data_IF_444865154710
#
_entry.id   IF_444865154710
#
_cell.length_a   1.000
_cell.length_b   1.000
_cell.length_c   1.000
_cell.angle_alpha   90.00
_cell.angle_beta   90.00
_cell.angle_gamma   90.00
#
_symmetry.space_group_name_H-M   'P 1'
#
loop_
_entity.id
_entity.type
_entity.pdbx_description
1 polymer ?
#
# COMPACT_ATOMS: atom_id res chain seq x y z
N UNK A 1 -12.64 1.33 8.53
CA UNK A 1 -12.10 -0.02 8.10
C UNK A 1 -12.96 -0.94 8.76
N UNK A 2 -13.33 -2.29 8.83
CA UNK A 2 -13.89 -3.36 9.78
C UNK A 2 -12.61 -4.17 10.04
N UNK A 3 -12.19 -4.32 11.17
CA UNK A 3 -11.14 -5.49 12.20
C UNK A 3 -10.74 -6.00 11.06
N UNK A 4 -11.22 -6.66 10.35
CA UNK A 4 -10.93 -8.14 9.78
C UNK A 4 -10.36 -7.36 8.51
N UNK A 5 -10.40 -6.40 7.79
CA UNK A 5 -9.59 -5.88 7.02
C UNK A 5 -8.53 -4.84 7.75
N UNK A 6 -8.46 -4.35 8.80
CA UNK A 6 -7.18 -3.94 9.31
C UNK A 6 -6.33 -5.15 9.55
N UNK A 7 -6.50 -6.24 9.87
CA UNK A 7 -5.84 -7.96 10.18
C UNK A 7 -4.93 -7.59 8.91
N UNK A 8 -5.61 -7.78 7.75
CA UNK A 8 -5.28 -8.13 6.45
C UNK A 8 -3.98 -6.84 6.06
N UNK A 9 -4.62 -5.79 6.17
CA UNK A 9 -3.62 -4.95 5.75
C UNK A 9 -2.35 -4.64 7.32
N UNK A 10 -2.56 -5.28 8.23
CA UNK A 10 -1.11 -5.84 9.05
C UNK A 10 -0.50 -6.90 8.49
N UNK A 11 -0.83 -8.09 8.12
CA UNK A 11 -0.05 -9.16 6.77
C UNK A 11 0.94 -8.80 6.33
N UNK A 12 0.24 -7.57 5.52
CA UNK A 12 1.06 -7.30 4.09
C UNK A 12 1.80 -6.27 4.90
N UNK A 13 1.85 -5.49 6.05
CA UNK A 13 2.45 -4.88 6.64
C UNK A 13 3.85 -6.24 7.28
N UNK A 14 3.25 -6.56 8.29
CA UNK A 14 4.40 -7.79 8.18
C UNK A 14 5.30 -8.74 7.11
N UNK A 15 4.82 -9.33 6.20
CA UNK A 15 5.37 -9.34 4.86
C UNK A 15 6.45 -8.80 4.44
N UNK A 16 5.82 -7.78 3.86
CA UNK A 16 6.69 -6.30 3.62
C UNK A 16 8.16 -5.69 4.88
N UNK A 17 8.46 -6.22 5.78
CA UNK A 17 9.05 -5.97 7.18
C UNK A 17 9.84 -7.52 7.17
N UNK A 18 9.54 -8.42 6.50
CA UNK A 18 10.09 -9.79 6.35
C UNK A 18 11.23 -9.59 5.09
N UNK A 19 10.49 -9.50 4.37
CA UNK A 19 10.96 -9.43 3.39
C UNK A 19 12.57 -8.39 2.84
N UNK A 20 12.06 -7.10 3.76
CA UNK A 20 13.19 -6.26 3.59
C UNK A 20 14.09 -6.91 4.99
N UNK A 21 13.67 -6.87 5.59
CA UNK A 21 14.51 -7.95 7.12
C UNK A 21 15.44 -9.04 5.97
N UNK A 22 15.13 -9.79 5.59
CA UNK A 22 15.64 -11.19 4.37
C UNK A 22 16.91 -10.20 3.68
N UNK A 23 16.40 -8.98 2.77
CA UNK A 23 17.26 -8.42 1.90
C UNK A 23 18.28 -7.70 3.08
N UNK A 24 17.96 -7.05 3.90
CA UNK A 24 19.40 -6.81 4.59
C UNK A 24 20.04 -8.15 5.83
N UNK A 25 19.88 -9.24 5.97
CA UNK A 25 20.88 -9.86 6.32
C UNK A 25 21.15 -10.84 5.75
N UNK A 26 21.11 -11.26 4.20
CA UNK A 26 21.73 -11.94 3.16
C UNK A 26 22.95 -11.15 2.96
N UNK A 27 24.23 -11.72 3.17
CA UNK A 27 25.55 -11.29 2.42
C UNK A 27 26.29 -12.56 2.16
N UNK A 28 26.81 -12.06 0.65
CA UNK A 28 27.69 -13.19 0.14
C UNK A 28 27.15 -13.82 -0.70
N UNK A 29 25.64 -13.91 -0.78
CA UNK A 29 24.68 -15.42 -1.81
C UNK A 29 23.79 -13.62 -3.09
N UNK A 30 24.12 -14.14 -3.88
CA UNK A 30 22.93 -12.88 -5.15
C UNK A 30 21.60 -13.22 -4.03
N UNK A 31 21.04 -12.51 -4.02
CA UNK A 31 19.89 -12.28 -3.31
C UNK A 31 18.83 -12.55 -4.57
N UNK A 32 17.81 -13.43 -4.05
CA UNK A 32 16.79 -13.78 -5.02
C UNK A 32 15.75 -12.70 -5.35
N UNK A 33 15.49 -12.47 -6.42
CA UNK A 33 14.78 -11.32 -6.89
C UNK A 33 13.26 -11.57 -6.57
N UNK A 34 12.53 -12.62 -5.75
CA UNK A 34 11.53 -12.66 -5.28
C UNK A 34 11.28 -11.59 -4.48
N UNK A 35 12.67 -11.53 -3.10
CA UNK A 35 12.24 -10.74 -1.72
C UNK A 35 12.67 -9.33 -2.48
N UNK A 36 12.69 -8.72 -3.39
CA UNK A 36 12.61 -7.64 -3.96
C UNK A 36 11.17 -7.59 -4.07
N UNK A 37 11.14 -7.98 -5.29
CA UNK A 37 9.67 -7.89 -5.91
C UNK A 37 8.61 -8.03 -4.77
N UNK A 38 8.37 -8.90 -4.07
CA UNK A 38 7.49 -9.20 -2.90
C UNK A 38 7.75 -8.17 -1.89
N UNK A 39 8.83 -7.43 -1.42
CA UNK A 39 9.04 -5.73 -0.80
C UNK A 39 8.64 -4.42 -1.69
N UNK A 40 8.86 -4.69 -2.58
CA UNK A 40 8.39 -3.44 -3.71
C UNK A 40 6.79 -3.48 -3.76
N UNK A 41 6.10 -5.06 -3.94
CA UNK A 41 4.66 -4.88 -3.84
C UNK A 41 3.96 -4.42 -2.73
N UNK A 42 4.42 -5.24 -1.13
CA UNK A 42 4.05 -4.57 -0.19
C UNK A 42 4.07 -3.39 -0.17
N UNK A 43 4.84 -2.28 -0.22
CA UNK A 43 5.58 -1.01 -0.07
C UNK A 43 4.50 -0.63 -0.64
N UNK A 44 4.21 -0.72 -2.12
CA UNK A 44 2.95 -0.57 -3.37
C UNK A 44 1.36 -0.09 -3.24
N UNK A 45 1.31 -1.38 -2.34
CA UNK A 45 -0.37 -1.86 -1.94
C UNK A 45 -0.37 -0.89 -0.47
N UNK A 46 0.64 -1.12 0.25
CA UNK A 46 0.40 0.24 1.85
C UNK A 46 0.78 1.94 0.95
N UNK A 47 1.48 1.89 0.36
CA UNK A 47 1.21 3.25 -0.06
C UNK A 47 0.31 3.77 -0.60
N UNK A 48 -0.44 2.64 -1.60
CA UNK A 48 -1.50 3.35 -2.47
C UNK A 48 -2.90 2.91 -1.37
N UNK A 49 -2.64 2.27 -0.07
CA UNK A 49 -3.96 2.22 0.71
C UNK A 49 -4.20 3.58 1.00
N UNK A 50 -2.73 4.04 2.28
CA UNK A 50 -2.93 4.84 3.41
C UNK A 50 -2.45 6.26 2.19
N UNK A 51 -1.49 6.30 1.66
CA UNK A 51 -1.35 7.21 1.19
C UNK A 51 -2.29 8.06 -0.28
N UNK A 52 -2.89 7.16 -1.13
CA UNK A 52 -4.25 7.53 -1.99
C UNK A 52 -4.97 8.37 -1.18
N UNK A 53 -5.67 7.81 0.43
CA UNK A 53 -6.17 8.55 1.52
C UNK A 53 -5.95 9.89 1.73
N UNK A 54 -4.89 10.43 1.91
CA UNK A 54 -4.40 11.42 2.51
C UNK A 54 -4.02 12.19 0.56
N UNK A 55 -4.02 11.86 -0.24
CA UNK A 55 -4.16 12.56 -1.44
C UNK A 55 -5.24 12.55 -1.99
N UNK A 56 -6.49 12.09 -1.82
CA UNK A 56 -8.23 11.82 -1.54
C UNK A 56 -8.69 13.21 -0.64
N UNK A 57 -8.09 13.35 0.58
CA UNK A 57 -8.59 14.19 1.48
C UNK A 57 -7.95 15.17 1.44
N UNK A 58 -6.93 15.65 1.32
CA UNK A 58 -6.26 16.95 1.59
C UNK A 58 -5.62 17.53 0.28
N UNK A 59 -5.44 16.48 -0.65
CA UNK A 59 -4.73 17.00 -1.92
C UNK A 59 -5.71 17.88 -2.58
N UNK A 60 -6.45 16.35 -3.02
CA UNK A 60 -7.49 16.60 -4.05
C UNK A 60 -9.24 17.05 -3.23
N UNK A 61 -9.52 17.01 -2.30
CA UNK A 61 -10.41 17.10 -1.37
C UNK A 61 -11.80 16.52 -2.17
N UNK A 62 -11.33 15.70 -2.62
CA UNK A 62 -12.73 14.49 -3.36
C UNK A 62 -13.78 14.74 -2.57
N UNK A 63 -14.88 15.24 -2.81
CA UNK A 63 -16.42 15.20 -2.43
C UNK A 63 -17.44 14.48 -3.32
N UNK A 64 -17.77 13.39 -3.28
CA UNK A 64 -18.84 12.52 -3.78
C UNK A 64 -20.03 12.69 -3.70
N UNK A 65 -20.42 14.43 -2.80
CA UNK A 65 -21.62 15.19 -2.82
C UNK A 65 -21.54 15.86 -3.75
N UNK A 66 -20.63 16.05 -4.77
CA UNK A 66 -20.77 16.93 -5.63
C UNK A 66 -20.85 16.46 -6.81
N UNK A 67 -21.66 16.36 -7.16
CA UNK A 67 -22.53 15.94 -8.86
C UNK A 67 -21.94 16.70 -9.65
N UNK A 68 -21.23 15.37 -10.45
CA UNK A 68 -20.62 16.32 -12.05
C UNK A 68 -22.26 16.70 -13.04
N UNK A 69 -21.69 17.79 -13.74
CA UNK A 69 -22.42 18.78 -14.73
C UNK A 69 -23.10 17.46 -15.68
N UNK A 70 -22.28 15.97 -15.92
CA UNK A 70 -23.23 15.54 -16.64
C UNK A 70 -24.40 14.33 -16.15
N UNK A 71 -24.26 14.64 -14.75
CA UNK A 71 -25.78 13.77 -13.88
C UNK A 71 -26.81 14.91 -13.69
N UNK A 72 -26.28 16.30 -14.14
CA UNK A 72 -27.91 17.43 -13.58
C UNK A 72 -28.47 17.34 -14.72
N UNK A 73 -28.04 17.20 -15.79
CA UNK A 73 -29.02 17.43 -17.42
C UNK A 73 -30.21 15.94 -17.40
#
# INVERSE_FOLDING_TARGET
MSLRKKILWALVAATAAVALGMIATVRGEPINAVWLVAAAACIYALGYRFYSRFVACRVLALDDQRATPAERL
#
